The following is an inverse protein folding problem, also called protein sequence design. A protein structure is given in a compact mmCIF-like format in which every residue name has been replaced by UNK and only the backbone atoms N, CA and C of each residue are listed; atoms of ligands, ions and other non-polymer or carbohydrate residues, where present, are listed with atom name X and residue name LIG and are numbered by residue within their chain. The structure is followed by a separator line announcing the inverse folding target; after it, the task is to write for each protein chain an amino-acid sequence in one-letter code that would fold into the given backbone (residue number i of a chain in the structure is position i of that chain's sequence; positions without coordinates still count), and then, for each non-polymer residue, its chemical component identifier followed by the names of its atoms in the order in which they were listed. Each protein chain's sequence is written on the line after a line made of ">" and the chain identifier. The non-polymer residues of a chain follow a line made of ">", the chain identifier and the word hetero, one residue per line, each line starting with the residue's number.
data_IF_836900786727
#
_entry.id   IF_836900786727
#
_cell.length_a   1.000
_cell.length_b   1.000
_cell.length_c   1.000
_cell.angle_alpha   90.00
_cell.angle_beta   90.00
_cell.angle_gamma   90.00
#
_symmetry.space_group_name_H-M   'P 1'
#
loop_
_entity.id
_entity.type
_entity.pdbx_description
1 polymer ?
#
# COMPACT_ATOMS: atom_id res chain seq x y z
N UNK A 1 2.04 -52.80 -1.04
CA UNK A 1 3.11 -51.74 -1.96
C UNK A 1 2.90 -50.32 -1.94
N UNK A 2 3.71 -49.57 -1.61
CA UNK A 2 3.99 -48.14 -1.06
C UNK A 2 4.11 -46.84 -2.85
N UNK A 3 3.17 -46.86 -3.29
CA UNK A 3 3.53 -45.72 -4.17
C UNK A 3 3.76 -44.32 -3.44
N UNK A 4 5.11 -43.70 -3.44
CA UNK A 4 6.12 -42.66 -2.85
C UNK A 4 5.12 -41.93 -3.97
N UNK A 5 4.58 -40.68 -3.42
CA UNK A 5 3.68 -39.55 -4.17
C UNK A 5 5.31 -38.71 -4.23
N UNK A 6 5.63 -38.40 -5.30
CA UNK A 6 6.97 -37.15 -5.01
C UNK A 6 5.97 -35.96 -5.25
N UNK A 7 6.91 -34.88 -4.62
CA UNK A 7 6.19 -33.01 -4.82
C UNK A 7 6.56 -33.08 -5.82
N UNK A 8 5.21 -32.89 -6.80
CA UNK A 8 5.05 -32.08 -8.24
C UNK A 8 5.69 -30.07 -8.34
N UNK A 9 6.78 -30.21 -7.66
CA UNK A 9 7.30 -28.92 -7.71
C UNK A 9 8.75 -28.59 -8.72
N UNK A 10 8.14 -28.94 -9.99
CA UNK A 10 9.13 -28.95 -11.22
C UNK A 10 8.59 -28.66 -12.57
N UNK A 11 7.98 -28.56 -12.95
CA UNK A 11 7.75 -29.35 -14.51
C UNK A 11 7.49 -27.78 -15.20
N UNK A 12 8.28 -27.88 -16.21
CA UNK A 12 8.28 -26.34 -17.10
C UNK A 12 7.01 -26.39 -18.23
N UNK A 13 6.70 -25.04 -18.20
CA UNK A 13 5.40 -25.01 -19.13
C UNK A 13 5.41 -25.86 -20.43
N UNK A 14 6.20 -25.70 -20.87
CA UNK A 14 6.39 -26.48 -21.99
C UNK A 14 5.83 -28.02 -22.74
N UNK A 15 6.00 -28.60 -21.14
CA UNK A 15 5.69 -29.93 -21.66
C UNK A 15 3.75 -30.11 -21.72
N UNK A 16 3.17 -29.57 -21.04
CA UNK A 16 1.80 -29.29 -20.84
C UNK A 16 0.79 -29.32 -22.68
N UNK A 17 1.52 -28.54 -22.94
CA UNK A 17 0.88 -28.64 -24.61
C UNK A 17 0.75 -29.26 -25.71
N UNK A 18 1.42 -30.26 -25.04
CA UNK A 18 1.92 -31.91 -25.78
C UNK A 18 0.56 -33.19 -25.55
N UNK A 19 -0.07 -33.20 -24.39
CA UNK A 19 -0.87 -34.30 -23.90
C UNK A 19 -2.42 -34.16 -24.02
N UNK A 20 -2.93 -32.75 -23.60
CA UNK A 20 -3.98 -32.71 -23.40
C UNK A 20 -5.20 -31.83 -24.50
N UNK A 21 -6.06 -32.66 -25.41
CA UNK A 21 -6.74 -31.69 -26.30
C UNK A 21 -6.81 -30.74 -25.71
N UNK A 22 -7.13 -29.22 -26.63
CA UNK A 22 -7.89 -27.83 -26.39
C UNK A 22 -9.37 -28.18 -25.59
N UNK A 23 -10.00 -28.97 -25.76
CA UNK A 23 -11.25 -29.20 -25.45
C UNK A 23 -11.86 -29.59 -23.96
N UNK A 24 -10.69 -30.18 -23.48
CA UNK A 24 -10.88 -30.95 -22.16
C UNK A 24 -9.78 -30.23 -21.25
N UNK A 25 -9.48 -28.86 -21.61
CA UNK A 25 -8.20 -28.34 -20.38
C UNK A 25 -9.25 -27.80 -18.88
N UNK A 26 -10.28 -27.28 -19.28
CA UNK A 26 -11.18 -26.58 -18.45
C UNK A 26 -11.76 -27.53 -17.36
N UNK A 27 -11.93 -28.82 -17.85
CA UNK A 27 -12.33 -29.78 -17.05
C UNK A 27 -11.27 -30.28 -16.18
N UNK A 28 -10.00 -31.17 -16.56
CA UNK A 28 -8.87 -31.15 -16.18
C UNK A 28 -8.46 -30.62 -15.01
N UNK A 29 -7.97 -28.89 -15.36
CA UNK A 29 -7.79 -27.98 -14.29
C UNK A 29 -8.91 -27.80 -12.87
N UNK A 30 -9.80 -28.07 -13.46
CA UNK A 30 -11.00 -27.81 -11.93
C UNK A 30 -10.81 -29.17 -11.56
N UNK A 31 -10.21 -29.72 -11.94
CA UNK A 31 -10.12 -31.22 -10.45
C UNK A 31 -9.00 -30.99 -10.21
N UNK A 32 -7.76 -30.44 -10.73
CA UNK A 32 -6.89 -30.08 -10.00
C UNK A 32 -6.73 -29.31 -8.87
N UNK A 33 -7.31 -27.74 -9.17
CA UNK A 33 -7.69 -26.91 -8.20
C UNK A 33 -8.51 -27.86 -6.89
N UNK A 34 -9.54 -28.57 -7.40
CA UNK A 34 -10.16 -29.42 -6.16
C UNK A 34 -8.95 -30.47 -5.32
N UNK A 35 -8.35 -30.99 -6.19
CA UNK A 35 -7.50 -31.60 -5.61
C UNK A 35 -6.30 -31.16 -4.84
N UNK A 36 -5.89 -30.02 -5.33
CA UNK A 36 -4.73 -29.23 -4.20
C UNK A 36 -5.10 -29.01 -3.55
N UNK A 37 -6.60 -28.46 -3.13
CA UNK A 37 -7.12 -28.02 -1.81
C UNK A 37 -7.66 -29.10 -1.03
N UNK A 38 -7.80 -30.59 -1.14
CA UNK A 38 -8.14 -31.54 -0.49
C UNK A 38 -6.93 -32.25 0.32
N UNK A 39 -5.86 -31.76 -0.40
CA UNK A 39 -4.66 -32.59 -0.21
C UNK A 39 -3.97 -32.24 1.12
N UNK A 40 -4.44 -31.21 1.31
CA UNK A 40 -4.22 -30.19 2.81
C UNK A 40 -4.93 -30.58 3.84
N UNK A 41 -6.29 -31.26 3.55
CA UNK A 41 -7.10 -31.23 5.06
C UNK A 41 -7.07 -32.54 5.45
N UNK A 42 -6.08 -33.42 5.33
CA UNK A 42 -6.58 -34.74 7.08
C UNK A 42 -5.85 -34.57 8.24
N UNK A 43 -6.90 -33.61 9.08
CA UNK A 43 -7.53 -33.80 9.98
C UNK A 43 -8.69 -32.66 10.32
N UNK A 44 -9.72 -33.36 10.32
CA UNK A 44 -11.37 -32.90 10.34
C UNK A 44 -11.34 -33.78 11.51
N UNK A 45 -11.39 -33.99 12.72
CA UNK A 45 -12.81 -34.16 13.71
C UNK A 45 -13.69 -33.39 13.52
N UNK A 46 -14.89 -34.30 13.74
CA UNK A 46 -16.39 -33.25 13.38
C UNK A 46 -16.34 -32.27 14.54
N UNK A 47 -16.03 -31.16 14.08
CA UNK A 47 -16.88 -29.97 15.13
C UNK A 47 -17.99 -29.60 13.27
N UNK A 48 -19.33 -29.50 13.86
CA UNK A 48 -20.42 -28.73 13.11
C UNK A 48 -19.96 -27.34 13.00
N UNK A 49 -19.28 -26.97 11.93
CA UNK A 49 -19.13 -25.36 11.13
C UNK A 49 -20.24 -25.46 10.10
N UNK A 50 -21.40 -25.05 10.56
CA UNK A 50 -22.15 -23.95 9.71
C UNK A 50 -21.84 -22.76 9.10
N UNK A 51 -21.08 -22.67 8.68
CA UNK A 51 -20.22 -21.42 8.00
C UNK A 51 -19.84 -21.54 6.45
N UNK A 52 -20.91 -21.26 5.63
CA UNK A 52 -20.65 -21.09 4.23
C UNK A 52 -19.51 -20.18 4.17
N UNK A 53 -17.92 -20.20 4.00
CA UNK A 53 -17.27 -19.65 3.41
C UNK A 53 -18.00 -19.19 1.58
N UNK A 54 -18.74 -17.64 1.73
CA UNK A 54 -18.44 -17.74 0.44
C UNK A 54 -17.34 -17.15 -0.13
N UNK A 55 -17.01 -17.59 -1.21
CA UNK A 55 -15.53 -17.28 -2.49
C UNK A 55 -15.92 -16.45 -3.08
N UNK A 56 -16.47 -15.07 -3.11
CA UNK A 56 -17.14 -14.01 -3.71
C UNK A 56 -16.39 -14.21 -4.72
N UNK A 57 -15.09 -14.24 -5.30
CA UNK A 57 -14.11 -14.17 -6.33
C UNK A 57 -14.20 -15.08 -7.39
N UNK A 58 -13.68 -16.20 -6.88
CA UNK A 58 -13.80 -17.67 -6.93
C UNK A 58 -15.49 -17.55 -7.62
N UNK A 59 -16.34 -17.51 -7.20
CA UNK A 59 -18.05 -17.45 -8.02
C UNK A 59 -18.15 -16.68 -9.34
N UNK A 60 -17.30 -15.62 -8.98
CA UNK A 60 -17.67 -14.47 -9.94
C UNK A 60 -16.67 -14.85 -11.14
N UNK A 61 -15.38 -15.74 -11.00
CA UNK A 61 -14.94 -16.34 -11.91
C UNK A 61 -15.14 -17.32 -13.03
N UNK A 62 -16.25 -18.10 -12.22
CA UNK A 62 -17.41 -19.33 -12.49
C UNK A 62 -18.37 -18.55 -14.03
N UNK A 63 -18.36 -17.22 -13.96
CA UNK A 63 -19.42 -16.47 -15.17
C UNK A 63 -18.28 -15.88 -15.83
N UNK A 64 -16.93 -15.45 -15.74
CA UNK A 64 -15.87 -14.80 -16.48
C UNK A 64 -14.84 -14.73 -16.02
N UNK A 65 -13.65 -13.79 -16.69
CA UNK A 65 -12.86 -13.09 -16.16
C UNK A 65 -13.18 -11.89 -15.34
N UNK A 66 -12.15 -11.48 -14.41
CA UNK A 66 -12.62 -10.32 -12.91
C UNK A 66 -11.72 -9.00 -14.19
N UNK A 67 -13.18 -8.12 -14.17
CA UNK A 67 -13.23 -7.09 -14.57
C UNK A 67 -12.42 -5.93 -13.48
N UNK A 68 -11.03 -5.12 -14.20
CA UNK A 68 -10.46 -4.37 -12.93
C UNK A 68 -10.66 -2.51 -13.64
N UNK A 69 -10.79 -1.96 -12.17
CA UNK A 69 -11.05 -0.37 -12.57
C UNK A 69 -9.72 0.06 -11.54
N UNK A 70 -8.93 1.06 -12.21
CA UNK A 70 -8.17 1.69 -11.43
C UNK A 70 -9.08 3.19 -11.56
N UNK A 71 -8.63 3.53 -10.01
CA UNK A 71 -9.37 4.94 -9.49
C UNK A 71 -8.14 5.53 -9.25
N UNK A 72 -7.78 6.58 -10.37
CA UNK A 72 -6.50 7.36 -10.20
C UNK A 72 -5.67 7.38 -10.98
N UNK A 73 -5.00 8.68 -11.97
CA UNK A 73 -3.97 8.44 -13.12
C UNK A 73 -2.90 9.44 -12.74
N UNK A 74 -2.42 9.79 -11.46
CA UNK A 74 -1.57 10.52 -11.30
C UNK A 74 -0.04 9.34 -11.36
N UNK A 75 1.03 9.82 -11.26
CA UNK A 75 2.49 9.31 -11.72
C UNK A 75 2.34 7.77 -11.00
N UNK A 76 2.29 7.48 -9.50
CA UNK A 76 1.34 6.50 -9.31
C UNK A 76 0.55 5.27 -9.66
N UNK A 77 -0.60 6.07 -10.13
CA UNK A 77 -1.72 5.77 -10.67
C UNK A 77 -1.27 4.98 -12.32
N UNK A 78 -0.39 5.52 -13.12
CA UNK A 78 -0.25 5.29 -14.14
C UNK A 78 0.81 4.35 -14.02
N UNK A 79 1.78 4.17 -13.31
CA UNK A 79 2.45 2.96 -12.94
C UNK A 79 1.67 1.75 -12.93
N UNK A 80 0.94 2.03 -11.39
CA UNK A 80 0.10 0.75 -11.31
C UNK A 80 -1.04 0.17 -12.48
N UNK A 81 -1.35 1.05 -13.16
CA UNK A 81 -2.06 0.91 -14.45
C UNK A 81 -1.10 0.56 -15.17
N UNK A 82 0.06 0.33 -15.69
CA UNK A 82 0.72 -0.39 -16.43
C UNK A 82 1.26 -1.73 -15.62
N UNK A 83 1.44 -2.21 -14.53
CA UNK A 83 1.14 -3.20 -14.05
C UNK A 83 0.31 -3.86 -13.82
N UNK A 84 -0.85 -3.45 -13.85
CA UNK A 84 -2.29 -4.40 -13.66
C UNK A 84 -2.58 -4.98 -15.14
N UNK A 85 -2.39 -4.19 -15.82
CA UNK A 85 -2.54 -4.49 -17.34
C UNK A 85 -2.17 -4.86 -17.74
N UNK A 86 -0.63 -5.24 -17.87
CA UNK A 86 0.40 -5.97 -18.17
C UNK A 86 0.21 -7.44 -17.60
N UNK A 87 -0.40 -7.60 -16.05
CA UNK A 87 -0.58 -8.79 -15.24
C UNK A 87 -1.98 -9.26 -16.39
N UNK A 88 -3.34 -8.90 -16.31
CA UNK A 88 -4.53 -9.22 -16.90
C UNK A 88 -4.13 -9.83 -18.11
N UNK A 89 -3.07 -8.93 -18.99
CA UNK A 89 -2.72 -9.52 -20.57
C UNK A 89 -2.45 -10.45 -20.59
N UNK A 90 -1.58 -11.47 -19.73
CA UNK A 90 -1.11 -12.64 -19.66
C UNK A 90 -1.77 -13.32 -18.74
N UNK A 91 -2.84 -13.02 -17.88
CA UNK A 91 -3.85 -14.04 -17.20
C UNK A 91 -5.02 -14.60 -17.68
N UNK A 92 -5.19 -15.81 -17.47
CA UNK A 92 -6.71 -16.38 -17.47
C UNK A 92 -7.59 -15.62 -16.41
N UNK A 93 -7.43 -15.03 -14.99
CA UNK A 93 -7.77 -14.88 -14.00
C UNK A 93 -8.60 -13.52 -14.24
N UNK A 94 -7.81 -12.26 -15.18
CA UNK A 94 -8.59 -11.16 -15.34
C UNK A 94 -8.73 -10.52 -16.40
N UNK A 95 -9.72 -9.75 -16.93
CA UNK A 95 -10.34 -9.56 -17.81
C UNK A 95 -9.10 -8.78 -18.66
N UNK A 96 -8.99 -8.63 -20.24
CA UNK A 96 -7.96 -7.95 -20.44
C UNK A 96 -7.98 -6.48 -20.56
N UNK A 97 -8.85 -6.09 -20.58
CA UNK A 97 -9.29 -4.85 -20.76
C UNK A 97 -9.49 -4.08 -19.40
N UNK A 98 -8.34 -3.19 -19.09
CA UNK A 98 -7.98 -2.45 -17.83
C UNK A 98 -8.84 -1.23 -18.00
N UNK A 99 -9.63 -0.94 -17.25
CA UNK A 99 -9.88 0.47 -17.22
C UNK A 99 -9.27 1.45 -16.41
N UNK A 100 -8.98 3.16 -16.37
CA UNK A 100 -7.93 3.51 -16.13
C UNK A 100 -9.09 5.32 -15.82
N UNK A 101 -9.40 5.45 -14.60
CA UNK A 101 -10.46 6.57 -13.81
C UNK A 101 -8.85 7.72 -14.59
N UNK A 102 -9.67 8.79 -15.49
CA UNK A 102 -8.23 10.07 -15.75
C UNK A 102 -9.12 11.19 -15.38
N UNK A 103 -8.80 12.00 -14.41
CA UNK A 103 -9.39 13.27 -14.15
C UNK A 103 -8.98 13.94 -15.79
N UNK A 104 -10.37 14.43 -15.99
CA UNK A 104 -10.45 15.05 -17.70
C UNK A 104 -9.55 16.44 -17.88
N UNK A 105 -8.41 16.77 -18.34
CA UNK A 105 -7.71 17.86 -18.31
C UNK A 105 -7.42 18.02 -20.09
N UNK A 106 -7.17 19.62 -20.33
CA UNK A 106 -6.68 19.70 -21.44
C UNK A 106 -5.22 19.79 -21.57
N UNK A 107 -4.64 19.26 -22.44
CA UNK A 107 -2.73 19.30 -22.47
C UNK A 107 -2.50 19.74 -24.11
N UNK A 108 -2.78 21.16 -24.20
CA UNK A 108 -2.38 21.28 -25.95
C UNK A 108 -3.81 21.45 -26.93
N UNK A 109 -5.12 21.86 -25.96
CA UNK A 109 -6.44 21.87 -25.99
C UNK A 109 -6.76 20.37 -27.14
N UNK A 110 -6.08 19.61 -26.61
CA UNK A 110 -6.19 18.30 -26.45
C UNK A 110 -6.77 17.26 -25.47
N UNK A 111 -7.82 16.59 -24.94
CA UNK A 111 -8.29 15.57 -24.28
C UNK A 111 -7.15 14.72 -23.55
N UNK A 112 -6.79 14.99 -22.53
CA UNK A 112 -5.54 14.17 -21.85
C UNK A 112 -6.41 12.62 -21.75
N UNK A 113 -7.54 12.62 -21.87
CA UNK A 113 -7.90 10.72 -22.38
C UNK A 113 -7.76 10.36 -23.63
N UNK A 114 -8.06 11.56 -24.35
CA UNK A 114 -8.09 11.14 -25.87
C UNK A 114 -6.02 11.02 -26.04
N UNK A 115 -5.34 11.46 -25.73
CA UNK A 115 -4.22 11.77 -25.92
C UNK A 115 -3.46 10.16 -25.45
N UNK A 116 -4.13 9.76 -24.26
CA UNK A 116 -3.05 8.66 -22.92
C UNK A 116 -3.95 7.45 -24.45
N UNK A 117 -4.74 7.10 -24.61
CA UNK A 117 -5.63 6.15 -25.39
C UNK A 117 -4.72 6.60 -26.99
N UNK A 118 -4.41 7.22 -27.61
CA UNK A 118 -3.58 6.94 -28.82
C UNK A 118 -2.16 6.93 -28.65
N UNK A 119 -1.44 7.79 -27.57
CA UNK A 119 -0.29 7.62 -27.61
C UNK A 119 0.41 6.07 -26.46
N UNK A 120 -0.91 5.60 -26.08
CA UNK A 120 -0.32 4.74 -25.06
C UNK A 120 0.44 5.51 -23.55
N UNK A 121 0.29 6.43 -23.59
CA UNK A 121 1.54 7.41 -22.38
C UNK A 121 -0.16 8.59 -21.64
N UNK A 122 0.72 8.24 -20.47
CA UNK A 122 0.47 9.59 -19.47
C UNK A 122 1.00 10.53 -19.66
N UNK A 123 1.29 11.62 -21.21
CA UNK A 123 2.25 12.81 -21.33
C UNK A 123 2.55 14.14 -19.99
N UNK A 124 1.94 13.94 -19.19
CA UNK A 124 1.51 14.69 -17.87
C UNK A 124 2.09 14.28 -16.64
N UNK A 125 2.06 12.89 -16.33
CA UNK A 125 2.30 12.38 -14.97
C UNK A 125 3.12 11.67 -15.08
N UNK A 126 3.19 10.76 -16.27
CA UNK A 126 4.33 9.71 -16.28
C UNK A 126 5.13 9.76 -17.65
N UNK A 127 5.35 11.18 -18.34
CA UNK A 127 6.17 11.14 -19.60
C UNK A 127 7.44 10.40 -19.59
N UNK A 128 7.33 9.69 -21.31
CA UNK A 128 8.19 8.96 -21.65
C UNK A 128 7.96 7.05 -21.25
N UNK A 129 7.12 7.25 -20.18
CA UNK A 129 7.17 5.67 -20.25
C UNK A 129 6.23 4.75 -20.70
N UNK A 130 5.88 4.24 -21.99
CA UNK A 130 4.87 3.62 -22.88
C UNK A 130 4.19 2.77 -21.68
N UNK A 131 2.75 2.87 -21.60
CA UNK A 131 1.80 2.02 -20.85
C UNK A 131 1.23 0.71 -22.13
N UNK A 132 0.43 -0.49 -21.54
CA UNK A 132 0.11 -1.34 -22.53
C UNK A 132 -1.33 -0.82 -23.38
N UNK A 133 -1.64 -1.42 -24.66
CA UNK A 133 -2.65 -1.13 -25.22
C UNK A 133 -3.73 -1.49 -24.28
N UNK A 134 -3.82 -2.44 -23.67
CA UNK A 134 -5.22 -2.61 -22.88
C UNK A 134 -5.77 -2.30 -22.12
N UNK A 135 -4.63 -1.14 -21.45
CA UNK A 135 -5.01 0.20 -20.30
C UNK A 135 -5.68 1.26 -20.95
N UNK A 136 -7.32 1.48 -20.45
CA UNK A 136 -8.20 2.22 -21.34
C UNK A 136 -7.85 3.36 -20.44
N UNK A 137 -7.82 4.95 -20.92
CA UNK A 137 -8.29 5.68 -20.16
C UNK A 137 -9.74 6.15 -20.62
N UNK A 138 -10.68 6.76 -19.17
CA UNK A 138 -11.82 6.97 -19.14
C UNK A 138 -11.78 7.84 -18.65
N UNK A 139 -12.94 9.48 -18.85
CA UNK A 139 -13.09 10.80 -18.18
C UNK A 139 -13.94 10.04 -17.17
N UNK A 140 -14.84 9.31 -17.59
CA UNK A 140 -16.15 9.43 -16.86
C UNK A 140 -15.84 8.56 -15.55
N UNK A 141 -15.54 8.23 -14.57
CA UNK A 141 -15.73 7.82 -13.21
C UNK A 141 -16.78 6.55 -13.45
N UNK A 142 -17.81 7.16 -13.39
CA UNK A 142 -19.20 6.02 -13.43
C UNK A 142 -18.96 4.45 -14.59
N UNK A 143 -18.00 4.92 -15.97
CA UNK A 143 -17.88 4.33 -16.96
C UNK A 143 -16.74 3.23 -16.44
N UNK A 144 -15.77 3.43 -15.89
CA UNK A 144 -14.78 3.10 -15.26
C UNK A 144 -14.94 1.91 -14.30
N UNK A 145 -15.62 1.80 -13.58
CA UNK A 145 -16.46 1.48 -12.70
C UNK A 145 -17.50 0.49 -13.03
N UNK A 146 -17.86 0.44 -13.75
CA UNK A 146 -18.93 -0.35 -14.36
C UNK A 146 -18.58 -1.57 -14.55
N UNK A 147 -19.43 -2.54 -14.07
CA UNK A 147 -19.62 -4.02 -13.80
C UNK A 147 -17.46 -4.48 -13.27
N UNK A 148 -16.94 -3.70 -12.67
CA UNK A 148 -15.75 -3.95 -12.47
C UNK A 148 -15.83 -5.16 -11.08
N UNK A 149 -15.34 -5.64 -11.20
CA UNK A 149 -14.87 -6.60 -9.42
C UNK A 149 -13.80 -6.42 -8.42
N UNK A 150 -12.97 -5.66 -9.35
CA UNK A 150 -12.21 -5.35 -8.95
C UNK A 150 -11.52 -3.96 -8.59
N UNK A 151 -11.62 -3.19 -7.56
CA UNK A 151 -11.45 -1.71 -7.63
C UNK A 151 -10.19 -1.24 -6.74
N UNK A 152 -9.38 -0.34 -7.33
CA UNK A 152 -7.95 0.03 -7.39
C UNK A 152 -7.95 1.23 -7.22
N UNK A 153 -8.08 1.79 -6.29
CA UNK A 153 -7.96 3.38 -5.65
C UNK A 153 -6.59 3.67 -5.16
N UNK A 154 -6.19 4.70 -6.50
CA UNK A 154 -4.41 5.25 -5.93
C UNK A 154 -4.74 6.97 -6.68
N UNK A 155 -5.37 7.31 -5.65
CA UNK A 155 -5.69 9.12 -5.64
C UNK A 155 -4.66 9.41 -4.74
N UNK A 156 -4.87 10.93 -4.31
CA UNK A 156 -4.34 11.63 -3.60
C UNK A 156 -5.30 11.62 -1.83
N UNK A 157 -4.67 11.55 -1.10
CA UNK A 157 -5.80 11.17 0.05
C UNK A 157 -6.88 12.33 0.09
N UNK A 158 -6.61 13.17 0.30
CA UNK A 158 -7.51 14.69 -0.18
C UNK A 158 -8.67 14.31 -0.76
N UNK A 159 -8.26 13.19 -1.73
CA UNK A 159 -9.62 12.93 -3.06
C UNK A 159 -10.67 12.35 -2.81
N UNK A 160 -10.16 11.24 -1.51
CA UNK A 160 -10.77 9.87 -1.59
C UNK A 160 -12.04 9.90 -1.19
N UNK A 161 -12.15 10.51 -0.01
CA UNK A 161 -13.95 10.51 0.80
C UNK A 161 -15.10 10.95 -0.47
N UNK A 162 -14.17 12.56 -1.21
CA UNK A 162 -15.43 12.89 -2.35
C UNK A 162 -15.51 12.00 -3.94
N UNK A 163 -14.50 11.08 -3.80
CA UNK A 163 -14.52 10.15 -4.92
C UNK A 163 -15.59 8.58 -4.53
N UNK A 164 -15.32 8.07 -3.37
CA UNK A 164 -15.91 7.41 -2.19
C UNK A 164 -17.65 8.10 -2.17
N UNK A 165 -18.09 9.37 -1.93
CA UNK A 165 -19.34 9.60 -1.92
C UNK A 165 -20.05 9.78 -2.88
N UNK A 166 -19.70 10.26 -4.42
CA UNK A 166 -19.86 10.15 -6.12
C UNK A 166 -19.48 8.48 -6.18
N UNK A 167 -18.93 7.61 -6.18
CA UNK A 167 -19.21 6.45 -6.16
C UNK A 167 -20.57 6.23 -5.62
N UNK A 168 -20.66 6.22 -4.42
CA UNK A 168 -21.99 5.69 -3.56
C UNK A 168 -23.15 6.17 -4.29
N UNK A 169 -23.33 7.40 -4.91
CA UNK A 169 -24.46 7.96 -5.81
C UNK A 169 -24.63 7.70 -7.11
N UNK A 170 -23.97 6.68 -7.52
CA UNK A 170 -23.81 5.93 -8.61
C UNK A 170 -24.85 4.92 -8.58
N UNK A 171 -25.10 4.46 -7.28
CA UNK A 171 -26.23 3.19 -7.04
C UNK A 171 -25.49 1.36 -7.75
N UNK A 172 -24.64 1.44 -7.94
CA UNK A 172 -23.86 0.16 -8.39
C UNK A 172 -23.89 -1.21 -7.50
N UNK A 173 -24.42 -1.89 -7.90
CA UNK A 173 -24.58 -3.34 -6.93
C UNK A 173 -23.07 -3.64 -6.96
N UNK A 174 -22.37 -4.01 -5.77
CA UNK A 174 -20.75 -4.13 -5.49
C UNK A 174 -21.30 -5.77 -5.29
N UNK A 175 -22.16 -6.23 -5.11
CA UNK A 175 -22.22 -7.98 -4.74
C UNK A 175 -20.44 -8.12 -5.45
N UNK A 176 -19.94 -9.08 -4.28
CA UNK A 176 -18.38 -9.85 -4.85
C UNK A 176 -17.44 -8.40 -5.48
N UNK A 177 -17.39 -7.86 -5.24
CA UNK A 177 -16.17 -6.77 -5.67
C UNK A 177 -15.74 -6.54 -4.68
N UNK A 178 -14.01 -6.56 -4.85
CA UNK A 178 -13.81 -6.35 -3.89
C UNK A 178 -12.48 -4.65 -3.85
N UNK A 179 -12.17 -4.01 -2.77
CA UNK A 179 -10.98 -2.88 -3.16
C UNK A 179 -9.80 -2.93 -2.58
N UNK A 180 -8.82 -2.24 -3.05
CA UNK A 180 -7.78 -2.31 -2.02
C UNK A 180 -7.40 -0.61 -2.17
N UNK A 181 -6.89 -0.54 -1.74
CA UNK A 181 -6.31 1.21 -1.33
C UNK A 181 -4.89 0.80 -1.50
N UNK A 182 -4.12 2.21 -2.51
CA UNK A 182 -2.62 2.21 -2.32
C UNK A 182 -2.99 4.02 -1.86
N UNK A 183 -3.34 4.41 -1.45
CA UNK A 183 -3.79 5.64 -0.45
C UNK A 183 -3.09 5.99 0.33
N UNK A 184 -2.07 6.49 0.24
CA UNK A 184 -1.41 7.11 1.85
C UNK A 184 -1.49 8.21 2.26
N UNK A 185 -2.21 7.78 3.51
CA UNK A 185 -2.57 9.11 4.58
C UNK A 185 -3.10 8.67 6.12
N UNK A 186 -3.52 10.07 6.28
CA UNK A 186 -4.33 9.11 7.85
C UNK A 186 -5.74 10.60 7.44
N UNK A 187 -6.06 10.10 8.07
CA UNK A 187 -7.93 10.88 8.23
C UNK A 187 -8.37 11.44 10.08
N UNK A 188 -8.66 12.53 10.21
CA UNK A 188 -9.52 12.23 11.42
C UNK A 188 -10.61 12.72 11.41
N UNK A 189 -11.74 11.71 12.25
CA UNK A 189 -13.25 11.90 12.63
C UNK A 189 -13.85 13.10 13.74
N UNK A 190 -14.61 13.01 13.82
CA UNK A 190 -15.60 14.05 14.30
C UNK A 190 -14.98 13.53 15.89
N UNK A 191 -14.53 12.29 16.19
CA UNK A 191 -13.97 12.59 18.06
C UNK A 191 -12.49 12.56 17.83
N UNK A 192 -12.01 13.01 16.94
CA UNK A 192 -10.52 12.99 16.59
C UNK A 192 -10.06 11.86 16.81
N UNK A 193 -10.31 10.82 16.37
CA UNK A 193 -9.33 9.73 16.32
C UNK A 193 -9.01 9.28 14.52
N UNK A 194 -7.99 8.54 15.00
CA UNK A 194 -7.52 8.45 13.15
C UNK A 194 -8.05 7.25 12.74
N UNK A 195 -8.31 7.52 11.18
CA UNK A 195 -9.32 7.19 10.22
C UNK A 195 -8.25 6.52 9.10
N UNK A 196 -8.45 5.20 8.40
CA UNK A 196 -7.21 4.46 7.41
C UNK A 196 -7.87 5.02 6.42
N UNK A 197 -7.37 5.07 5.01
CA UNK A 197 -8.40 4.78 3.71
C UNK A 197 -9.39 3.96 3.35
N UNK A 198 -8.73 2.39 3.74
CA UNK A 198 -9.52 1.32 3.53
C UNK A 198 -10.52 1.62 4.42
N UNK A 199 -10.39 1.75 5.68
CA UNK A 199 -11.52 1.85 6.88
C UNK A 199 -12.53 3.16 6.19
N UNK A 200 -12.15 3.94 5.73
CA UNK A 200 -13.28 5.47 4.71
C UNK A 200 -13.86 4.31 3.48
N UNK A 201 -13.16 3.76 2.51
CA UNK A 201 -13.69 3.25 1.60
C UNK A 201 -15.04 2.10 1.72
N UNK A 202 -14.77 1.23 3.17
CA UNK A 202 -15.36 0.07 3.67
C UNK A 202 -16.77 0.61 4.22
N UNK A 203 -16.49 1.97 5.09
CA UNK A 203 -17.42 2.37 5.70
C UNK A 203 -18.75 3.10 4.36
N UNK A 204 -17.67 3.96 3.13
CA UNK A 204 -19.02 4.62 2.80
C UNK A 204 -19.55 3.99 1.49
N UNK A 205 -18.85 2.97 0.70
CA UNK A 205 -19.23 1.85 0.18
C UNK A 205 -19.44 0.60 0.55
N UNK A 206 -19.21 0.34 1.79
CA UNK A 206 -20.17 -1.17 2.10
C UNK A 206 -19.17 -1.88 1.29
N UNK A 207 -17.70 -1.89 1.33
CA UNK A 207 -16.74 -3.06 0.64
C UNK A 207 -15.55 -3.32 1.16
N UNK A 208 -15.22 -4.50 1.07
CA UNK A 208 -13.80 -5.09 1.94
C UNK A 208 -12.60 -4.29 1.23
N UNK A 209 -12.02 -4.13 1.76
CA UNK A 209 -10.91 -3.08 1.21
C UNK A 209 -9.43 -3.78 1.63
N UNK A 210 -8.31 -4.39 0.60
CA UNK A 210 -7.44 -4.50 1.06
C UNK A 210 -6.43 -3.30 0.92
N UNK A 211 -5.08 -3.26 1.32
CA UNK A 211 -4.10 -2.50 1.12
C UNK A 211 -2.62 -2.65 0.53
N UNK A 212 -2.39 -1.98 -0.01
CA UNK A 212 -0.90 -1.63 -0.70
C UNK A 212 -0.31 -0.77 -0.55
N UNK A 213 1.05 -1.43 0.15
CA UNK A 213 2.05 -0.01 0.55
C UNK A 213 3.27 -0.69 0.41
N UNK A 214 4.73 0.39 0.36
CA UNK A 214 5.69 -0.14 -0.09
C UNK A 214 6.90 1.03 -0.28
N UNK A 215 8.22 0.44 0.08
CA UNK A 215 9.53 1.37 -0.72
C UNK A 215 8.85 1.66 -2.08
N UNK A 216 7.93 2.53 -2.87
CA UNK A 216 7.89 2.56 -4.13
C UNK A 216 7.95 4.14 -4.90
N UNK A 217 8.80 4.35 -5.33
CA UNK A 217 9.39 5.69 -6.45
C UNK A 217 8.75 5.12 -7.35
N UNK A 218 7.63 5.86 -8.19
CA UNK A 218 6.73 5.73 -8.91
C UNK A 218 7.75 5.10 -10.55
N UNK A 219 9.14 6.47 -10.53
CA UNK A 219 9.43 6.83 -11.36
C UNK A 219 10.66 5.21 -11.56
N UNK A 220 10.81 4.90 -10.76
CA UNK A 220 12.18 3.89 -10.41
C UNK A 220 11.16 2.21 -10.58
N UNK A 221 9.68 2.17 -10.44
CA UNK A 221 9.13 0.78 -10.96
C UNK A 221 8.86 1.38 -12.26
N UNK A 222 8.64 2.23 -12.90
CA UNK A 222 8.21 2.66 -14.16
C UNK A 222 9.16 2.18 -15.24
N UNK A 223 10.14 2.57 -14.76
CA UNK A 223 11.55 1.82 -15.42
C UNK A 223 12.11 0.56 -15.38
N UNK A 224 11.14 -0.01 -14.67
CA UNK A 224 11.50 -1.72 -14.07
C UNK A 224 12.41 -2.16 -13.40
N UNK A 225 13.21 -0.71 -12.22
CA UNK A 225 14.06 -1.19 -11.66
C UNK A 225 13.46 -2.08 -10.75
N UNK A 226 14.16 -2.82 -9.60
CA UNK A 226 13.67 -4.02 -8.82
C UNK A 226 12.85 -3.03 -7.32
N UNK A 227 12.11 -3.46 -7.06
CA UNK A 227 10.87 -2.48 -5.77
C UNK A 227 10.25 -4.18 -5.15
N UNK A 228 9.78 -3.61 -4.02
CA UNK A 228 9.04 -4.94 -2.74
C UNK A 228 7.45 -3.71 -2.71
N UNK A 229 6.67 -4.77 -2.71
CA UNK A 229 5.29 -4.03 -2.09
C UNK A 229 4.84 -5.07 -0.81
N UNK A 230 3.99 -4.41 0.26
CA UNK A 230 3.11 -5.19 1.11
C UNK A 230 2.13 -5.16 0.74
N UNK A 231 1.04 -6.37 0.68
CA UNK A 231 -0.62 -6.13 0.39
C UNK A 231 -0.90 -6.38 2.04
N UNK A 232 -1.68 -5.61 2.62
CA UNK A 232 -2.31 -5.41 3.89
C UNK A 232 -3.50 -6.62 3.49
N UNK A 233 -4.54 -7.62 4.52
CA UNK A 233 -5.54 -8.06 3.96
C UNK A 233 -6.23 -8.79 5.21
N UNK A 234 -7.58 -8.72 5.08
CA UNK A 234 -8.18 -9.75 6.42
C UNK A 234 -8.92 -11.16 5.48
N UNK A 235 -9.08 -10.98 4.08
CA UNK A 235 -9.08 -12.24 3.24
C UNK A 235 -8.42 -12.87 2.85
N UNK A 236 -7.66 -14.07 2.75
CA UNK A 236 -6.59 -14.34 2.00
C UNK A 236 -6.77 -14.85 0.99
N UNK A 237 -8.17 -15.09 0.54
CA UNK A 237 -9.03 -15.26 -0.63
C UNK A 237 -8.79 -13.88 -2.15
N UNK A 238 -9.24 -13.04 -1.39
CA UNK A 238 -8.45 -11.36 -1.86
C UNK A 238 -7.34 -11.40 -1.78
N UNK A 239 -6.52 -11.67 -1.23
CA UNK A 239 -4.41 -11.40 -1.00
C UNK A 239 -4.14 -12.14 -1.92
N UNK A 240 -4.89 -13.24 -2.39
CA UNK A 240 -4.29 -14.36 -3.47
C UNK A 240 -4.44 -13.63 -4.53
N UNK A 241 -5.85 -13.08 -4.89
CA UNK A 241 -6.04 -12.48 -6.48
C UNK A 241 -5.08 -11.10 -6.31
N UNK A 242 -5.17 -10.60 -5.51
CA UNK A 242 -4.45 -8.87 -5.36
C UNK A 242 -2.74 -9.34 -6.00
N UNK A 243 -2.09 -10.55 -5.01
CA UNK A 243 -0.71 -10.64 -5.40
C UNK A 243 -0.56 -10.83 -6.95
N UNK A 244 -1.68 -11.81 -7.20
CA UNK A 244 -1.66 -12.37 -8.78
C UNK A 244 -1.68 -11.04 -9.86
N UNK A 245 -2.17 -10.03 -9.18
CA UNK A 245 -2.84 -8.65 -10.28
C UNK A 245 -1.51 -7.90 -10.56
N UNK A 246 -0.60 -7.82 -9.25
CA UNK A 246 -0.02 -6.51 -8.81
C UNK A 246 1.87 -7.02 -8.72
N UNK A 247 2.16 -8.34 -8.45
CA UNK A 247 3.47 -8.90 -8.80
C UNK A 247 3.98 -9.11 -10.11
N UNK A 248 5.27 -8.95 -10.52
CA UNK A 248 6.11 -8.78 -11.63
C UNK A 248 7.29 -8.70 -10.97
N UNK A 249 8.53 -9.54 -12.21
CA UNK A 249 9.83 -9.87 -11.57
C UNK A 249 10.53 -8.77 -11.33
N UNK A 250 10.00 -7.18 -11.46
CA UNK A 250 10.87 -6.11 -10.71
C UNK A 250 9.56 -5.69 -9.95
N UNK A 251 8.63 -6.03 -9.28
CA UNK A 251 7.59 -5.11 -8.28
C UNK A 251 7.32 -6.55 -7.67
N UNK A 252 7.96 -6.96 -6.66
CA UNK A 252 7.85 -8.53 -5.82
C UNK A 252 6.31 -7.53 -4.49
N UNK A 253 5.36 -8.95 -4.70
CA UNK A 253 4.38 -8.58 -3.91
C UNK A 253 4.67 -9.81 -2.35
N UNK A 254 4.65 -9.03 -1.15
CA UNK A 254 4.55 -10.24 0.00
C UNK A 254 2.71 -9.45 0.58
N UNK A 255 2.06 -10.70 0.97
CA UNK A 255 0.79 -10.46 1.94
C UNK A 255 1.25 -10.45 3.19
N UNK A 256 0.84 -9.76 4.16
CA UNK A 256 0.47 -9.54 5.72
C UNK A 256 -1.14 -9.55 5.97
N UNK A 257 -1.61 -10.33 7.12
CA UNK A 257 -2.97 -10.44 7.31
C UNK A 257 -3.05 -9.04 8.52
N UNK A 258 -2.73 -8.50 8.06
CA UNK A 258 -2.38 -6.90 9.11
C UNK A 258 -3.12 -5.58 8.02
N UNK A 259 -4.34 -5.55 7.88
CA UNK A 259 -4.33 -3.85 6.73
C UNK A 259 -3.74 -2.82 7.58
N UNK A 260 -4.32 -2.32 8.71
CA UNK A 260 -3.94 -1.29 10.01
C UNK A 260 -2.34 -1.13 9.81
N UNK A 261 -1.72 -2.36 10.21
CA UNK A 261 -0.22 -1.85 10.56
C UNK A 261 0.34 -1.43 8.97
N UNK A 262 -0.02 -2.35 7.91
CA UNK A 262 0.53 -1.25 6.69
C UNK A 262 0.10 -0.25 6.07
N UNK A 263 -1.26 -0.03 6.56
CA UNK A 263 -1.48 1.26 6.11
C UNK A 263 -1.04 2.86 6.80
N UNK A 264 -0.96 2.49 7.94
CA UNK A 264 -0.02 3.28 9.66
C UNK A 264 1.13 3.97 9.30
N UNK A 265 2.00 2.69 8.36
CA UNK A 265 3.35 2.79 7.85
C UNK A 265 3.36 3.52 6.74
N UNK A 266 2.94 3.57 5.82
CA UNK A 266 2.49 4.46 4.58
C UNK A 266 1.92 6.05 5.09
N UNK A 267 1.45 6.23 6.03
CA UNK A 267 1.32 7.59 6.22
C UNK A 267 1.98 7.86 7.38
N UNK A 268 2.58 7.55 8.01
CA UNK A 268 3.10 8.13 9.30
C UNK A 268 4.95 8.19 8.92
N UNK A 269 5.41 7.36 7.80
CA UNK A 269 6.41 7.73 7.30
C UNK A 269 7.25 8.99 6.80
N UNK A 270 6.06 9.50 6.42
CA UNK A 270 5.98 11.44 5.87
C UNK A 270 6.54 11.90 6.90
N UNK A 271 6.13 11.85 8.04
CA UNK A 271 6.54 12.40 9.01
C UNK A 271 7.58 12.59 9.57
N UNK A 272 8.25 10.85 9.71
CA UNK A 272 9.63 10.58 10.04
C UNK A 272 10.26 11.40 8.88
N UNK A 273 10.36 11.48 7.45
CA UNK A 273 10.92 11.77 6.51
C UNK A 273 11.25 13.40 7.07
N UNK A 274 10.09 14.05 7.40
CA UNK A 274 9.87 15.88 8.01
C UNK A 274 11.09 15.88 9.05
N UNK A 275 11.36 15.21 10.44
CA UNK A 275 12.28 15.05 10.93
C UNK A 275 13.53 14.89 10.38
N UNK A 276 14.11 13.60 9.58
CA UNK A 276 15.20 13.01 9.34
C UNK A 276 14.94 14.48 7.97
N UNK A 277 14.51 15.34 7.34
CA UNK A 277 15.29 16.22 6.89
C UNK A 277 15.71 18.03 7.12
N UNK A 278 14.79 17.70 8.71
CA UNK A 278 15.25 18.88 9.45
C UNK A 278 16.76 18.33 9.97
N UNK A 279 16.77 17.19 10.38
CA UNK A 279 18.72 16.72 10.45
C UNK A 279 19.18 17.49 9.23
N UNK A 280 19.01 16.69 7.89
CA UNK A 280 19.32 17.23 6.74
C UNK A 280 19.90 18.61 6.78
N UNK A 281 19.12 19.86 7.06
CA UNK A 281 19.18 21.05 7.05
C UNK A 281 19.58 21.93 8.46
N UNK A 282 19.93 21.09 9.24
CA UNK A 282 21.03 21.61 10.00
C UNK A 282 22.77 20.88 10.15
N UNK A 283 22.62 20.34 8.99
CA UNK A 283 24.13 19.80 8.51
C UNK A 283 24.35 18.66 9.22
N UNK A 284 23.53 17.89 10.07
CA UNK A 284 23.97 16.60 11.23
C UNK A 284 24.13 15.22 10.65
N UNK A 285 25.24 14.82 11.39
CA UNK A 285 25.53 13.29 10.34
C UNK A 285 24.79 12.48 10.76
N UNK A 286 25.28 11.19 9.71
CA UNK A 286 24.25 10.21 9.63
C UNK A 286 24.00 9.17 10.96
N UNK A 287 24.88 9.46 12.00
CA UNK A 287 24.21 8.45 13.42
C UNK A 287 23.28 9.24 13.90
N UNK A 288 23.32 10.86 13.66
CA UNK A 288 22.17 11.47 14.48
C UNK A 288 20.85 11.13 13.73
N UNK A 289 20.91 11.37 11.85
CA UNK A 289 20.13 11.00 11.33
C UNK A 289 19.22 9.79 11.28
N UNK A 290 20.32 8.63 11.62
CA UNK A 290 19.42 7.43 12.32
C UNK A 290 18.98 7.30 13.74
N UNK A 291 19.15 7.78 14.44
CA UNK A 291 18.77 7.49 15.65
C UNK A 291 17.15 8.43 15.59
N UNK A 292 16.96 9.53 14.98
CA UNK A 292 15.77 10.43 14.64
C UNK A 292 14.55 9.52 13.77
N UNK A 293 15.63 8.58 12.53
CA UNK A 293 14.71 7.66 12.02
C UNK A 293 13.99 6.66 12.91
N UNK A 294 14.99 5.65 13.65
CA UNK A 294 14.76 4.89 14.68
C UNK A 294 13.60 5.52 15.33
N UNK A 295 13.99 6.68 16.23
CA UNK A 295 12.78 7.27 17.33
C UNK A 295 11.29 7.34 16.57
N UNK A 296 11.21 7.27 15.20
CA UNK A 296 10.23 8.08 14.80
C UNK A 296 9.31 6.27 13.95
N UNK A 297 10.10 5.41 13.94
CA UNK A 297 9.88 4.36 14.23
C UNK A 297 9.16 3.75 14.85
N UNK A 298 9.61 3.71 16.10
CA UNK A 298 8.75 3.40 17.55
C UNK A 298 8.00 3.89 18.07
N UNK A 299 8.12 5.34 17.64
CA UNK A 299 6.45 6.23 17.41
C UNK A 299 5.42 6.17 16.58
N UNK A 300 5.65 5.34 15.64
CA UNK A 300 5.07 4.82 14.25
C UNK A 300 4.53 3.42 14.45
N UNK A 301 5.52 2.64 15.86
CA UNK A 301 4.99 0.97 15.97
C UNK A 301 4.09 1.41 16.97
N UNK A 302 4.38 2.31 17.93
CA UNK A 302 3.43 2.38 18.78
C UNK A 302 1.79 3.31 19.06
N UNK A 303 1.96 3.78 17.91
CA UNK A 303 0.54 4.70 17.49
C UNK A 303 -0.39 3.60 16.82
N UNK A 304 0.50 2.35 15.88
CA UNK A 304 -0.28 1.62 15.36
C UNK A 304 -1.02 0.78 16.13
N UNK A 305 -0.20 0.16 17.18
CA UNK A 305 -0.37 -0.83 18.24
C UNK A 305 -1.76 -0.10 19.25
N UNK A 306 -1.35 1.55 19.78
CA UNK A 306 -2.48 2.08 20.43
C UNK A 306 -3.15 2.61 20.01
N UNK A 307 -3.49 2.98 18.67
CA UNK A 307 -5.25 2.74 18.16
C UNK A 307 -5.85 2.54 17.17
N UNK A 308 -5.21 0.91 16.74
CA UNK A 308 -5.73 -0.04 15.77
C UNK A 308 -5.61 -1.58 16.75
N UNK A 309 -6.33 -2.19 16.46
CA UNK A 309 -6.55 -3.72 17.13
C UNK A 309 -5.91 -4.88 15.99
N UNK A 310 -5.41 -5.42 16.46
CA UNK A 310 -4.58 -6.43 15.54
C UNK A 310 -3.50 -6.86 14.44
N UNK A 311 -2.97 -5.48 14.75
CA UNK A 311 -1.17 -4.99 14.42
C UNK A 311 -0.11 -5.46 14.74
N UNK A 312 0.13 -6.28 13.64
CA UNK A 312 1.50 -7.59 13.94
C UNK A 312 2.81 -7.26 13.65
N UNK A 313 3.67 -6.91 14.48
CA UNK A 313 4.72 -6.87 14.76
C UNK A 313 5.92 -7.01 13.39
N UNK A 314 5.97 -8.04 12.40
CA UNK A 314 6.03 -8.91 11.43
C UNK A 314 6.04 -7.52 10.15
N UNK A 315 4.51 -6.71 10.42
CA UNK A 315 4.41 -5.50 9.67
C UNK A 315 5.40 -4.60 9.20
N UNK A 316 5.97 -4.47 10.56
CA UNK A 316 6.87 -3.24 10.43
C UNK A 316 8.07 -3.50 9.83
N UNK A 317 8.84 -5.18 9.81
CA UNK A 317 9.69 -4.80 9.05
C UNK A 317 9.20 -5.87 7.45
N UNK A 318 8.60 -5.68 7.15
CA UNK A 318 8.14 -5.93 5.54
C UNK A 318 8.04 -4.43 5.07
N UNK A 319 8.34 -4.32 3.51
CA UNK A 319 8.45 -3.46 2.61
C UNK A 319 8.04 -2.19 3.25
N UNK A 320 6.32 -2.20 3.29
CA UNK A 320 5.48 -0.96 4.03
C UNK A 320 6.11 -0.73 5.14
N UNK A 321 6.52 -0.92 5.96
CA UNK A 321 7.17 -0.32 7.33
C UNK A 321 8.51 0.05 7.06
N UNK A 322 9.62 -0.56 7.35
CA UNK A 322 11.16 0.17 7.64
C UNK A 322 11.72 0.41 6.20
N UNK A 323 11.17 -0.52 5.28
CA UNK A 323 11.80 0.07 3.81
C UNK A 323 11.27 1.02 3.30
N UNK A 324 10.00 1.34 2.89
CA UNK A 324 9.20 2.84 2.89
C UNK A 324 9.70 3.81 3.64
N UNK A 325 9.91 3.51 5.17
CA UNK A 325 10.72 4.67 5.88
C UNK A 325 11.93 5.01 5.54
N UNK A 326 12.64 4.14 4.89
CA UNK A 326 13.95 4.73 4.72
C UNK A 326 13.75 4.96 3.38
N UNK A 327 13.04 4.39 2.80
CA UNK A 327 13.63 5.19 0.98
C UNK A 327 12.87 6.20 0.98
N UNK A 328 11.94 6.77 2.11
CA UNK A 328 11.46 8.04 1.88
C UNK A 328 12.44 9.09 2.57
N UNK A 329 13.48 8.73 3.99
CA UNK A 329 14.36 9.44 4.39
C UNK A 329 16.00 9.60 4.04
N UNK A 330 15.45 8.77 2.84
CA UNK A 330 16.64 9.25 2.00
C UNK A 330 16.77 9.89 0.56
N UNK A 331 15.48 9.62 0.09
CA UNK A 331 15.34 10.59 -1.76
C UNK A 331 13.81 11.03 -1.61
N UNK A 332 13.00 11.00 -0.49
CA UNK A 332 11.88 11.96 -0.56
C UNK A 332 11.51 12.99 -0.60
N UNK A 333 10.31 13.74 -1.02
CA UNK A 333 10.46 14.90 -1.50
C UNK A 333 10.03 15.75 0.51
N UNK A 334 9.27 15.02 1.11
CA UNK A 334 9.32 15.43 2.48
C UNK A 334 10.59 15.54 3.33
N UNK A 335 11.55 15.00 2.81
CA UNK A 335 12.95 14.79 3.50
C UNK A 335 13.87 16.32 2.77
N UNK A 336 13.32 16.71 1.52
CA UNK A 336 14.01 18.01 0.48
C UNK A 336 13.30 18.78 1.22
N UNK A 337 12.17 19.20 0.88
CA UNK A 337 11.39 20.39 1.57
C UNK A 337 11.74 20.51 2.94
N UNK A 338 11.58 19.49 4.03
CA UNK A 338 11.86 19.98 5.62
C UNK A 338 13.81 20.27 5.53
N UNK A 339 14.59 20.08 4.86
CA UNK A 339 15.36 20.83 5.06
C UNK A 339 15.60 21.75 4.56
N UNK A 340 15.34 22.07 3.16
CA UNK A 340 15.02 23.80 3.10
C UNK A 340 14.03 24.67 3.73
N UNK A 341 13.32 24.10 4.53
CA UNK A 341 12.80 24.86 5.74
C UNK A 341 13.46 24.96 6.96
N UNK A 342 14.47 23.87 7.17
CA UNK A 342 15.13 24.09 8.41
C UNK A 342 16.57 25.10 7.73
N UNK A 343 17.46 25.46 6.08
CA UNK A 343 17.99 25.86 5.46
C UNK A 343 17.51 27.73 5.79
N UNK A 344 16.06 27.83 5.64
CA UNK A 344 15.44 29.37 5.39
C UNK A 344 15.35 29.99 6.69
N UNK A 345 15.67 28.95 8.17
CA UNK A 345 15.27 29.17 9.10
C UNK A 345 13.97 29.60 9.71
N UNK A 346 12.99 28.61 8.57
CA UNK A 346 11.48 28.69 8.91
C UNK A 346 10.88 29.97 8.02
N UNK A 347 11.19 30.67 7.53
CA UNK A 347 11.16 32.27 7.20
C UNK A 347 10.97 31.71 5.68
N UNK A 348 10.27 30.52 5.10
CA UNK A 348 9.33 29.94 4.24
C UNK A 348 8.56 29.42 4.09
N UNK A 349 7.19 29.17 3.96
CA UNK A 349 6.31 28.90 4.14
C UNK A 349 6.04 27.31 3.64
N UNK A 350 5.67 26.81 4.22
CA UNK A 350 5.60 25.15 3.46
C UNK A 350 4.93 25.68 1.81
N UNK A 351 3.50 26.51 1.50
CA UNK A 351 3.45 26.86 0.46
C UNK A 351 4.30 27.31 -0.89
N UNK A 352 5.32 28.13 -0.18
CA UNK A 352 6.49 28.51 -0.84
C UNK A 352 7.47 27.72 -1.18
N UNK A 353 7.16 26.93 0.07
CA UNK A 353 8.77 25.58 -0.33
C UNK A 353 7.98 24.65 -1.45
N UNK A 354 6.80 24.38 -1.52
CA UNK A 354 6.19 23.54 -2.29
C UNK A 354 5.95 24.20 -3.74
N UNK A 355 6.10 25.25 -4.13
CA UNK A 355 5.79 26.03 -5.26
C UNK A 355 7.14 26.21 -5.77
N UNK A 356 8.16 26.08 -5.43
CA UNK A 356 9.81 26.17 -5.28
C UNK A 356 10.62 24.90 -5.85
N UNK A 357 9.85 23.99 -5.42
CA UNK A 357 10.53 22.49 -5.25
C UNK A 357 9.67 21.38 -6.00
N UNK A 358 8.58 21.36 -5.88
CA UNK A 358 7.74 20.37 -5.88
C UNK A 358 7.01 20.25 -7.51
N UNK A 359 7.16 21.47 -8.55
CA UNK A 359 6.19 21.85 -9.12
C UNK A 359 5.29 21.22 -9.72
N UNK A 360 3.97 21.76 -8.69
CA UNK A 360 2.33 21.35 -8.37
C UNK A 360 2.40 20.28 -7.91
N UNK A 361 3.58 19.56 -7.11
CA UNK A 361 3.22 18.44 -6.60
C UNK A 361 2.79 18.45 -5.17
N UNK A 362 2.27 18.61 -4.17
CA UNK A 362 1.80 18.15 -2.78
C UNK A 362 2.88 17.95 -2.12
N UNK A 363 2.93 18.47 -0.78
CA UNK A 363 4.09 17.98 0.47
C UNK A 363 2.89 17.35 0.86
N UNK A 364 2.78 15.86 1.24
CA UNK A 364 1.85 15.15 2.00
C UNK A 364 2.44 15.25 3.59
N UNK A 365 3.46 15.26 3.91
CA UNK A 365 4.20 14.96 5.33
C UNK A 365 3.81 16.14 5.93
N UNK A 366 3.86 17.38 6.30
CA UNK A 366 3.14 18.38 6.45
C UNK A 366 1.54 18.59 6.94
N UNK A 367 0.74 18.00 6.12
CA UNK A 367 -0.89 17.69 6.06
C UNK A 367 -1.09 16.76 6.95
N UNK A 368 -0.15 15.33 7.09
CA UNK A 368 0.18 14.33 8.26
C UNK A 368 0.42 14.48 9.37
N UNK A 369 1.48 15.79 9.90
CA UNK A 369 2.31 15.83 10.74
C UNK A 369 0.85 16.76 11.61
N UNK A 370 -0.01 17.41 10.77
CA UNK A 370 -0.71 18.55 11.14
C UNK A 370 -1.52 17.59 11.98
N UNK A 371 -2.34 16.76 11.24
CA UNK A 371 -3.54 15.89 11.63
C UNK A 371 -2.94 14.93 12.47
N UNK A 372 -1.95 14.17 12.79
CA UNK A 372 -1.00 13.31 13.26
C UNK A 372 -0.90 13.88 15.18
N UNK A 373 -0.66 15.52 15.23
CA UNK A 373 -0.29 16.39 16.11
C UNK A 373 -1.53 16.45 16.64
N UNK A 374 -2.79 17.10 15.96
CA UNK A 374 -4.29 17.27 16.85
C UNK A 374 -4.51 15.52 17.13
N UNK A 375 -4.20 14.74 16.75
CA UNK A 375 -4.98 13.12 17.29
C UNK A 375 -3.91 13.43 18.73
N UNK A 376 -3.18 13.22 18.18
CA UNK A 376 -2.09 13.16 19.93
C UNK A 376 -2.43 14.38 21.23
N UNK A 377 -2.15 15.59 20.77
CA UNK A 377 -2.97 16.40 21.60
C UNK A 377 -4.39 16.28 21.83
N UNK A 378 -5.13 15.63 20.96
CA UNK A 378 -6.79 15.33 21.76
C UNK A 378 -6.55 14.66 23.02
N UNK A 379 -5.54 13.40 23.02
CA UNK A 379 -5.71 12.88 23.77
C UNK A 379 -4.56 12.28 24.93
N UNK A 380 -3.92 13.39 24.98
CA UNK A 380 -2.55 14.46 25.63
C UNK A 380 -1.58 13.07 25.55
N UNK A 381 -1.26 12.60 24.40
CA UNK A 381 -0.41 11.43 24.59
C UNK A 381 1.00 12.46 23.85
N UNK A 382 1.13 13.50 24.30
CA UNK A 382 2.57 13.91 23.83
C UNK A 382 3.69 13.53 24.25
N UNK A 383 3.28 13.44 25.37
CA UNK A 383 4.72 12.42 26.14
C UNK A 383 5.06 11.12 25.79
N UNK A 384 4.55 10.43 25.43
CA UNK A 384 4.18 9.04 24.08
C UNK A 384 5.08 8.69 22.97
N UNK A 385 4.98 10.25 22.27
CA UNK A 385 5.16 10.70 20.59
C UNK A 385 6.07 12.23 20.85
N UNK A 386 7.00 12.17 21.11
CA UNK A 386 8.23 12.91 21.55
C UNK A 386 8.51 13.84 20.34
N UNK A 387 8.91 13.00 19.05
CA UNK A 387 9.56 13.51 17.93
C UNK A 387 8.62 13.60 16.85
N UNK A 388 7.34 13.02 17.22
CA UNK A 388 6.14 13.68 16.06
C UNK A 388 5.79 14.85 16.44
N UNK A 389 5.35 14.79 18.07
CA UNK A 389 5.36 16.62 18.83
C UNK A 389 6.37 17.87 18.43
N UNK A 390 7.51 17.05 18.80
CA UNK A 390 8.50 17.96 18.24
C UNK A 390 8.92 18.37 16.74
N UNK A 391 8.58 17.36 16.03
CA UNK A 391 8.69 17.75 14.59
C UNK A 391 7.53 18.70 14.23
N UNK A 392 6.04 18.84 14.85
CA UNK A 392 4.77 19.34 14.51
C UNK A 392 5.41 20.66 15.30
N UNK A 393 5.91 21.13 16.42
CA UNK A 393 6.06 22.20 17.09
C UNK A 393 7.45 22.99 15.87
N UNK A 394 8.32 22.66 15.22
CA UNK A 394 9.31 23.10 14.50
C UNK A 394 8.21 23.07 13.46
N UNK A 395 7.44 22.48 12.64
CA UNK A 395 7.34 22.94 11.54
C UNK A 395 5.78 23.73 11.55
N UNK A 396 4.85 24.11 12.76
CA UNK A 396 3.90 25.25 12.81
C UNK A 396 4.43 26.06 13.70
N UNK A 397 5.29 25.66 14.78
CA UNK A 397 5.15 26.86 15.81
C UNK A 397 5.93 27.63 16.03
N UNK A 398 7.21 27.69 15.49
CA UNK A 398 8.23 28.17 15.10
C UNK A 398 9.44 27.73 16.50
N UNK A 399 9.32 26.98 16.58
CA UNK A 399 10.01 26.16 17.58
C UNK A 399 11.41 26.18 17.21
N UNK A 400 12.80 25.88 17.69
CA UNK A 400 14.10 26.09 16.94
C UNK A 400 14.32 24.73 16.04
N UNK A 401 14.84 24.70 15.74
CA UNK A 401 15.45 23.34 14.69
C UNK A 401 16.19 22.52 15.99
N UNK A 402 16.96 22.96 16.84
CA UNK A 402 17.67 22.23 17.84
C UNK A 402 16.74 21.77 18.50
N UNK A 403 15.79 21.83 18.98
CA UNK A 403 15.17 21.00 19.66
C UNK A 403 14.56 19.62 19.46
N UNK A 404 14.78 19.77 18.20
CA UNK A 404 14.63 18.05 17.32
C UNK A 404 15.63 16.81 18.45
N UNK A 405 16.58 17.56 18.68
CA UNK A 405 17.73 16.92 19.18
C UNK A 405 17.75 16.87 20.81
N UNK A 406 17.33 17.91 21.34
CA UNK A 406 17.74 18.49 22.84
C UNK A 406 16.40 17.90 23.40
N UNK A 407 15.42 17.19 22.69
CA UNK A 407 14.09 16.27 23.24
C UNK A 407 15.08 15.01 23.24
N UNK A 408 15.95 14.54 23.00
CA UNK A 408 16.68 13.48 23.04
C UNK A 408 18.02 13.24 23.74
N UNK A 409 18.18 14.34 24.07
CA UNK A 409 19.72 14.74 24.87
C UNK A 409 19.54 15.21 26.27
N UNK A 410 18.75 13.61 26.73
CA UNK A 410 18.47 13.88 28.26
C UNK A 410 19.46 13.14 29.21
N UNK A 411 19.75 14.22 30.54
CA UNK A 411 20.59 13.66 31.57
C UNK A 411 20.39 12.78 32.43
N UNK A 412 19.01 12.25 32.13
CA UNK A 412 18.44 11.16 32.97
C UNK A 412 18.82 9.59 31.89
N UNK A 413 19.26 8.64 32.66
CA UNK A 413 19.59 7.50 31.98
C UNK A 413 18.45 6.80 31.31
N UNK A 414 18.12 6.42 30.44
CA UNK A 414 17.26 5.84 29.70
C UNK A 414 16.85 4.35 30.60
N UNK A 415 16.01 4.05 31.14
CA UNK A 415 15.34 2.58 31.34
C UNK A 415 16.02 1.34 30.46
N UNK A 416 16.67 0.37 31.02
CA UNK A 416 16.67 -0.64 30.69
C UNK A 416 15.90 -1.63 30.38
N UNK A 417 15.34 -1.79 28.92
CA UNK A 417 14.60 -3.07 28.73
C UNK A 417 14.77 -3.95 29.48
N UNK A 418 13.90 -5.04 30.13
CA UNK A 418 13.38 -6.04 30.53
C UNK A 418 13.36 -7.19 29.17
N UNK A 419 13.42 -8.58 29.85
CA UNK A 419 12.67 -9.38 28.64
C UNK A 419 11.08 -9.37 28.11
N UNK A 420 10.21 -8.73 29.36
CA UNK A 420 9.09 -8.67 28.89
C UNK A 420 8.69 -7.29 27.92
N UNK A 421 9.82 -6.27 27.88
CA UNK A 421 9.75 -5.18 27.21
C UNK A 421 10.56 -5.83 25.93
N UNK A 422 10.48 -7.11 25.35
CA UNK A 422 10.71 -7.36 24.11
C UNK A 422 10.55 -8.10 23.24
N UNK A 423 9.80 -8.23 22.05
CA UNK A 423 9.46 -9.27 21.33
C UNK A 423 10.37 -10.47 21.20
N UNK A 424 9.62 -11.56 21.49
CA UNK A 424 10.88 -13.00 21.10
C UNK A 424 10.75 -12.80 19.77
N UNK A 425 11.71 -13.28 19.38
CA UNK A 425 12.06 -14.00 17.27
C UNK A 425 11.57 -15.32 17.97
N UNK A 426 10.27 -15.55 17.05
CA UNK A 426 10.04 -16.93 17.01
C UNK A 426 10.19 -17.30 15.57
N UNK A 427 10.74 -18.61 15.09
CA UNK A 427 10.93 -19.01 13.79
C UNK A 427 9.06 -19.07 13.35
N UNK A 428 9.26 -18.56 11.98
CA UNK A 428 8.12 -18.68 11.35
C UNK A 428 7.54 -19.97 11.10
N UNK A 429 5.82 -20.30 10.86
CA UNK A 429 5.32 -22.11 11.32
C UNK A 429 6.07 -22.60 9.77
N UNK A 430 6.07 -21.68 8.77
CA UNK A 430 6.79 -22.37 7.33
C UNK A 430 8.21 -23.24 7.75
N UNK A 431 8.80 -22.89 8.43
CA UNK A 431 10.23 -23.71 8.97
C UNK A 431 10.06 -24.51 10.03
N UNK A 432 8.80 -24.47 10.94
CA UNK A 432 8.61 -25.62 11.83
C UNK A 432 8.46 -26.76 11.12
N UNK A 433 7.17 -26.87 10.30
CA UNK A 433 6.68 -27.88 9.60
C UNK A 433 7.69 -28.46 8.44
N UNK A 434 9.15 -28.07 8.03
CA UNK A 434 10.07 -28.17 7.29
C UNK A 434 10.92 -28.61 8.40
N UNK A 435 10.98 -28.62 9.69
CA UNK A 435 12.25 -29.29 10.46
C UNK A 435 11.22 -30.51 11.24
N UNK A 436 9.95 -30.33 11.19
CA UNK A 436 8.59 -31.87 11.74
C UNK A 436 9.19 -33.03 10.24
N UNK A 437 9.18 -32.79 9.15
CA UNK A 437 9.32 -33.68 8.09
C UNK A 437 10.66 -33.85 7.75
N UNK A 438 11.64 -33.28 8.58
CA UNK A 438 13.46 -33.84 7.97
C UNK A 438 13.76 -34.18 9.33
N UNK A 439 13.32 -34.63 10.42
CA UNK A 439 13.11 -35.17 11.26
C UNK A 439 12.08 -36.52 11.51
#
# INVERSE_FOLDING_TARGET
>A
MQIVASPVYNLCPEKWNSIIPNNHKTFFFKILLILNFFANSTLISAYSFSTSYSMPLLQTLSSGPLKVAVIGSGNWGSVIGKIVASNAKTSYIFDENVRIWVYEELIEGKKLTEIFNQKHENVKYLPGVPLPENLTAHSSLKDTIRDANLLVFVIPHQFLKSTCETIKAFNFNFTNTKAISLVKGLYIDNNNNPKLSSELISEILGLDCSVLSGANVAKDVAKEEFSEATIGFDDKESADVWQQLFDKPYFKITGVPDISGVEVCGALKNVIALAAGFCDGMDMGSNTKAAIIRQGFEELRLFSTLFYNGTLEDTFFDSAGIADTITTCFGGRNLRCAAEFVKSKGTKSWSQIESEFLNGQKLQGTLTCYDLFKIITSKSLEQLFPLFTVTYKIAYEGMSSDELINEFKVKKLRRIKSYDDCTLCVLPAIFKDKKRKAR
#
